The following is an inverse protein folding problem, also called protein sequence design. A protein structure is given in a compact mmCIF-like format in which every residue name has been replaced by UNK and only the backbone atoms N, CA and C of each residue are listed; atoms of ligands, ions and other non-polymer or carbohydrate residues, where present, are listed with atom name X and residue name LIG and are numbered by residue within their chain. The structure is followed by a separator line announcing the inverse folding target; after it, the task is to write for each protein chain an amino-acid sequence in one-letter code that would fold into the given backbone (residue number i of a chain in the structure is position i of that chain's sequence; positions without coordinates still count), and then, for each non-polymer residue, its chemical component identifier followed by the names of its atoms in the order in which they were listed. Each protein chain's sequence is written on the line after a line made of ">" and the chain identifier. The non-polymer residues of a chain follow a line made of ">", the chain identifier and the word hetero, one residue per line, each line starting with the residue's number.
data_IF_031413172777
#
_entry.id   IF_031413172777
#
_cell.length_a   1.000
_cell.length_b   1.000
_cell.length_c   1.000
_cell.angle_alpha   90.00
_cell.angle_beta   90.00
_cell.angle_gamma   90.00
#
_symmetry.space_group_name_H-M   'P 1'
#
loop_
_entity.id
_entity.type
_entity.pdbx_description
1 polymer ?
#
# COMPACT_ATOMS: atom_id res chain seq x y z
N UNK A 1 3.75 -21.68 3.11
CA UNK A 1 3.61 -20.22 3.04
C UNK A 1 4.97 -20.46 1.04
N UNK A 2 4.55 -20.65 0.41
CA UNK A 2 5.48 -20.62 -0.92
C UNK A 2 5.05 -19.38 -2.05
N UNK A 3 5.03 -18.22 -1.25
CA UNK A 3 4.90 -16.72 -2.41
C UNK A 3 6.33 -16.52 -2.96
N UNK A 4 6.41 -16.13 -3.72
CA UNK A 4 7.02 -15.96 -4.83
C UNK A 4 6.66 -14.61 -5.16
N UNK A 5 7.43 -13.43 -4.77
CA UNK A 5 6.51 -12.16 -5.72
C UNK A 5 7.78 -11.85 -6.97
N UNK A 6 6.60 -11.69 -7.83
CA UNK A 6 7.31 -11.10 -9.39
C UNK A 6 8.17 -9.79 -8.78
N UNK A 7 9.18 -9.87 -9.64
CA UNK A 7 10.57 -8.68 -10.14
C UNK A 7 9.99 -8.48 -11.42
N UNK A 8 8.91 -7.87 -11.76
CA UNK A 8 9.29 -7.33 -13.18
C UNK A 8 9.43 -5.72 -13.70
N UNK A 9 10.51 -5.43 -14.05
CA UNK A 9 10.22 -3.42 -14.89
C UNK A 9 9.21 -3.13 -15.69
N UNK A 10 8.66 -1.92 -14.66
CA UNK A 10 7.72 -1.34 -15.22
C UNK A 10 5.96 -2.07 -15.13
N UNK A 11 6.46 -3.16 -14.19
CA UNK A 11 5.27 -4.14 -13.84
C UNK A 11 3.82 -3.14 -13.30
N UNK A 12 2.61 -3.33 -13.10
CA UNK A 12 1.79 -3.68 -12.93
C UNK A 12 1.10 -4.22 -11.66
N UNK A 13 0.80 -3.98 -10.76
CA UNK A 13 0.92 -4.73 -9.38
C UNK A 13 -0.81 -4.53 -8.72
N UNK A 14 -1.19 -5.76 -8.42
CA UNK A 14 -2.40 -5.54 -7.20
C UNK A 14 -2.13 -5.85 -5.81
N UNK A 15 -2.41 -5.59 -4.70
CA UNK A 15 -2.13 -5.87 -3.31
C UNK A 15 -3.41 -5.61 -2.93
N UNK A 16 -3.16 -6.46 -1.70
CA UNK A 16 -4.40 -6.73 -0.63
C UNK A 16 -3.68 -6.38 0.99
N UNK A 17 -3.90 -5.11 1.17
CA UNK A 17 -3.10 -5.04 2.74
C UNK A 17 -5.09 -4.74 3.77
N UNK A 18 -4.81 -5.87 4.82
CA UNK A 18 -5.76 -6.14 5.84
C UNK A 18 -4.84 -5.18 7.09
N UNK A 19 -6.01 -4.50 7.95
CA UNK A 19 -5.80 -4.64 9.66
C UNK A 19 -5.54 -5.45 10.07
N UNK A 20 -4.96 -5.77 11.33
CA UNK A 20 -4.74 -7.01 11.92
C UNK A 20 -6.17 -7.19 12.61
N UNK A 21 -7.07 -6.04 13.13
CA UNK A 21 -7.85 -6.14 13.87
C UNK A 21 -9.01 -6.04 12.79
N UNK A 22 -9.86 -6.92 12.62
CA UNK A 22 -10.71 -6.68 11.64
C UNK A 22 -12.04 -5.93 11.34
N UNK A 23 -12.00 -5.73 13.01
CA UNK A 23 -13.68 -4.55 13.23
C UNK A 23 -13.02 -3.37 13.58
N UNK A 24 -11.26 -3.07 12.99
CA UNK A 24 -11.00 -1.70 13.16
C UNK A 24 -11.44 -1.09 11.92
N UNK A 25 -11.50 0.06 12.19
CA UNK A 25 -11.82 1.80 11.05
C UNK A 25 -10.43 2.24 10.98
N UNK A 26 -9.03 1.71 11.52
CA UNK A 26 -8.59 2.58 11.73
C UNK A 26 -7.85 3.50 10.25
N UNK A 27 -8.03 2.67 9.08
CA UNK A 27 -7.23 3.42 8.30
C UNK A 27 -8.22 5.00 7.43
N UNK A 28 -9.44 4.34 7.82
CA UNK A 28 -10.55 5.40 7.27
C UNK A 28 -10.50 6.61 8.64
N UNK A 29 -10.63 6.28 9.95
CA UNK A 29 -10.67 6.72 10.79
C UNK A 29 -9.51 8.44 10.48
N UNK A 30 -8.39 7.77 10.29
CA UNK A 30 -6.95 8.10 10.36
C UNK A 30 -6.56 8.46 8.81
N UNK A 31 -7.77 8.65 7.77
CA UNK A 31 -7.52 9.04 6.38
C UNK A 31 -5.86 9.93 5.98
N UNK A 32 -6.17 10.91 6.38
CA UNK A 32 -5.04 11.65 6.52
C UNK A 32 -3.61 11.37 6.84
N UNK A 33 -3.54 10.46 7.75
CA UNK A 33 -2.15 10.22 7.83
C UNK A 33 -1.88 8.88 7.23
N UNK A 34 -2.36 8.05 6.36
CA UNK A 34 -2.42 7.06 5.54
C UNK A 34 -1.92 7.88 4.09
N UNK A 35 -2.42 8.84 4.26
CA UNK A 35 -2.64 9.59 2.79
C UNK A 35 -0.83 10.43 2.91
N UNK A 36 -0.52 10.94 3.67
CA UNK A 36 1.08 11.42 4.35
C UNK A 36 1.87 10.50 4.23
N UNK A 37 1.28 9.42 4.49
CA UNK A 37 2.76 7.98 4.58
C UNK A 37 2.54 8.03 3.17
N UNK A 38 1.53 7.53 2.47
CA UNK A 38 1.36 7.08 0.69
C UNK A 38 2.70 8.47 -0.04
N UNK A 39 2.16 9.60 0.36
CA UNK A 39 3.11 10.72 -0.51
C UNK A 39 4.18 10.59 -0.04
N UNK A 40 4.75 10.28 1.31
CA UNK A 40 6.10 10.30 1.59
C UNK A 40 6.46 9.20 1.09
N UNK A 41 6.14 8.11 0.95
CA UNK A 41 6.59 6.74 0.12
C UNK A 41 7.00 6.92 -1.08
N UNK A 42 5.85 7.78 -1.73
CA UNK A 42 5.88 7.96 -3.15
C UNK A 42 6.82 9.10 -3.67
N UNK A 43 6.98 9.96 -2.82
CA UNK A 43 8.31 10.77 -3.21
C UNK A 43 9.81 10.21 -3.36
N UNK A 44 9.86 9.15 -2.13
CA UNK A 44 11.32 8.55 -2.11
C UNK A 44 11.52 7.37 -2.77
N UNK A 45 10.47 6.75 -3.62
CA UNK A 45 10.05 5.56 -4.40
C UNK A 45 9.04 6.16 -5.62
N UNK A 46 9.57 6.95 -6.67
CA UNK A 46 8.18 6.97 -7.49
C UNK A 46 7.62 5.72 -7.60
N UNK A 47 5.96 5.43 -7.44
CA UNK A 47 5.30 4.80 -8.82
C UNK A 47 3.94 5.15 -9.13
N UNK A 48 3.20 4.86 -10.30
CA UNK A 48 2.23 5.32 -10.61
C UNK A 48 1.21 4.89 -9.91
N UNK A 49 -0.09 5.73 -9.73
CA UNK A 49 -1.78 4.79 -9.32
C UNK A 49 -2.46 5.30 -10.40
N UNK A 50 -3.03 4.48 -10.65
CA UNK A 50 -4.14 4.95 -11.96
C UNK A 50 -5.46 4.58 -11.30
#
# INVERSE_FOLDING_TARGET
>A
MRYRRADAVGGTYFFTVNVAERRSDVLVRHIDDLRAAMKTVKSAHPFAVW
#
